data_IF_111182018117
#
_entry.id   IF_111182018117
#
_cell.length_a   1.000
_cell.length_b   1.000
_cell.length_c   1.000
_cell.angle_alpha   90.00
_cell.angle_beta   90.00
_cell.angle_gamma   90.00
#
_symmetry.space_group_name_H-M   'P 1'
#
loop_
_entity.id
_entity.type
_entity.pdbx_description
1 polymer ?
#
# COMPACT_ATOMS: atom_id res chain seq x y z
N UNK A 1 -22.45 33.17 -10.23
CA UNK A 1 -22.74 33.18 -9.03
C UNK A 1 -23.34 32.03 -8.18
N UNK A 2 -22.55 30.89 -8.41
CA UNK A 2 -21.61 30.46 -6.85
C UNK A 2 -22.15 30.58 -5.23
N UNK A 3 -23.05 29.51 -4.83
CA UNK A 3 -22.35 28.25 -3.86
C UNK A 3 -21.61 28.95 -2.79
N UNK A 4 -22.93 28.83 -1.87
CA UNK A 4 -22.84 29.30 -0.61
C UNK A 4 -23.43 28.09 0.64
N UNK A 5 -24.79 27.11 -0.08
CA UNK A 5 -26.28 26.71 0.82
C UNK A 5 -25.73 25.17 0.55
N UNK A 6 -24.48 24.76 0.55
CA UNK A 6 -23.93 23.25 0.40
C UNK A 6 -22.88 22.86 1.36
N UNK A 7 -22.86 23.64 2.33
CA UNK A 7 -21.66 22.86 3.59
C UNK A 7 -22.76 22.94 4.97
N UNK A 8 -23.98 23.06 4.64
CA UNK A 8 -24.38 22.83 6.22
C UNK A 8 -25.32 22.06 6.38
N UNK A 9 -25.72 20.80 6.29
CA UNK A 9 -25.99 19.56 6.40
C UNK A 9 -25.24 18.65 7.06
N UNK A 10 -24.76 19.13 8.21
CA UNK A 10 -24.28 18.32 9.47
C UNK A 10 -25.43 17.08 9.83
N UNK A 11 -25.18 15.79 9.56
CA UNK A 11 -25.96 14.87 9.37
C UNK A 11 -26.83 14.21 10.83
N UNK A 12 -27.06 15.41 11.39
CA UNK A 12 -27.53 15.51 13.09
C UNK A 12 -28.80 16.38 12.85
N UNK A 13 -29.43 16.42 11.66
CA UNK A 13 -31.25 16.71 12.03
C UNK A 13 -31.00 18.48 12.80
N UNK A 14 -29.98 19.10 13.01
CA UNK A 14 -30.04 20.21 13.73
C UNK A 14 -29.21 21.30 13.64
N UNK A 15 -29.84 22.37 13.22
CA UNK A 15 -29.40 23.74 12.38
C UNK A 15 -27.74 24.20 13.52
N UNK A 16 -27.13 24.43 12.82
CA UNK A 16 -25.91 24.84 13.83
C UNK A 16 -25.94 26.62 14.32
N UNK A 17 -27.64 27.14 14.40
CA UNK A 17 -28.17 27.83 15.15
C UNK A 17 -28.42 26.96 16.45
N UNK A 18 -28.90 25.91 16.46
CA UNK A 18 -30.30 25.02 17.43
C UNK A 18 -28.48 24.83 18.20
N UNK A 19 -27.29 24.27 17.93
CA UNK A 19 -26.26 23.54 18.45
C UNK A 19 -25.69 24.63 19.14
N UNK A 20 -25.65 26.46 18.86
CA UNK A 20 -25.20 26.98 19.10
C UNK A 20 -26.17 27.32 20.44
N UNK A 21 -27.10 27.45 20.51
CA UNK A 21 -28.49 28.13 21.48
C UNK A 21 -27.72 26.88 22.53
N UNK A 22 -28.05 25.64 22.25
CA UNK A 22 -28.03 24.79 23.43
C UNK A 22 -26.29 25.19 24.02
N UNK A 23 -25.17 25.24 23.37
CA UNK A 23 -24.47 25.31 23.74
C UNK A 23 -24.42 26.49 24.84
N UNK A 24 -24.92 27.79 24.56
CA UNK A 24 -25.07 28.96 25.02
C UNK A 24 -25.70 28.63 26.53
N UNK A 25 -26.91 28.17 26.49
CA UNK A 25 -27.37 27.27 27.56
C UNK A 25 -26.90 26.56 28.85
N UNK A 26 -26.18 25.83 27.86
CA UNK A 26 -25.49 24.99 28.94
C UNK A 26 -24.63 25.60 29.59
N UNK A 27 -23.48 26.55 28.88
CA UNK A 27 -22.63 27.17 29.38
C UNK A 27 -23.05 28.40 30.52
N UNK A 28 -24.30 28.91 30.39
CA UNK A 28 -25.29 29.63 31.61
C UNK A 28 -25.48 29.19 32.66
N UNK A 29 -25.77 27.87 32.47
CA UNK A 29 -26.28 26.97 32.85
C UNK A 29 -25.47 26.29 34.27
N UNK A 30 -24.07 26.41 33.97
CA UNK A 30 -22.47 25.75 34.35
C UNK A 30 -22.22 27.19 35.12
N UNK A 31 -22.09 28.57 34.37
CA UNK A 31 -21.54 29.85 34.95
C UNK A 31 -22.40 30.12 36.33
N UNK A 32 -23.84 29.54 36.67
CA UNK A 32 -24.52 29.25 37.84
C UNK A 32 -24.09 28.93 39.06
N UNK A 33 -22.98 27.68 38.63
CA UNK A 33 -22.52 26.97 39.87
C UNK A 33 -21.66 26.96 40.40
N UNK A 34 -21.08 28.14 40.19
CA UNK A 34 -19.08 28.78 40.55
C UNK A 34 -18.46 28.15 39.55
N UNK A 35 -16.99 29.09 40.49
CA UNK A 35 -15.80 28.60 39.58
C UNK A 35 -15.45 26.79 40.19
N UNK A 36 -15.80 26.29 41.27
CA UNK A 36 -15.33 25.42 41.90
C UNK A 36 -15.90 23.78 40.44
N UNK A 37 -17.40 24.73 40.45
CA UNK A 37 -18.17 23.35 40.05
C UNK A 37 -17.77 23.56 38.69
N UNK A 38 -17.24 24.35 38.01
CA UNK A 38 -17.26 24.63 36.53
C UNK A 38 -15.97 23.99 36.04
N UNK A 39 -14.56 24.40 36.70
CA UNK A 39 -13.11 23.33 37.07
C UNK A 39 -13.76 21.66 36.88
N UNK A 40 -14.65 21.09 37.40
CA UNK A 40 -14.83 20.03 38.09
C UNK A 40 -15.50 19.34 36.91
N UNK A 41 -16.76 19.97 36.18
CA UNK A 41 -17.37 19.91 34.50
C UNK A 41 -16.37 19.95 33.85
N UNK A 42 -15.38 20.63 33.68
CA UNK A 42 -14.28 20.58 32.50
C UNK A 42 -13.50 19.16 32.94
N UNK A 43 -12.84 19.27 34.10
CA UNK A 43 -11.77 17.95 34.28
C UNK A 43 -12.71 16.68 33.77
N UNK A 44 -14.07 16.66 34.24
CA UNK A 44 -14.56 15.45 33.73
C UNK A 44 -15.44 15.20 32.04
N UNK A 45 -15.49 16.73 31.42
CA UNK A 45 -15.45 16.62 29.94
C UNK A 45 -14.45 16.22 29.54
N UNK A 46 -13.04 16.77 30.19
CA UNK A 46 -11.34 16.22 29.67
C UNK A 46 -11.41 15.15 29.53
N UNK A 47 -11.88 14.24 30.34
CA UNK A 47 -11.54 12.89 30.98
C UNK A 47 -12.21 11.95 30.10
N UNK A 48 -13.69 12.47 29.59
CA UNK A 48 -14.16 11.54 28.90
C UNK A 48 -13.72 11.91 27.41
N UNK A 49 -13.33 12.56 26.73
CA UNK A 49 -12.73 13.27 25.26
C UNK A 49 -11.21 12.10 25.59
N UNK A 50 -10.39 11.91 26.61
CA UNK A 50 -9.19 10.89 26.44
C UNK A 50 -9.69 9.77 26.60
N UNK A 51 -10.80 8.88 26.94
CA UNK A 51 -11.18 8.38 27.39
C UNK A 51 -11.90 7.58 25.63
N UNK A 52 -12.40 8.11 25.12
CA UNK A 52 -12.65 8.26 23.76
C UNK A 52 -11.98 7.90 22.65
N UNK A 53 -10.75 8.78 23.07
CA UNK A 53 -9.64 8.86 21.95
C UNK A 53 -9.15 7.44 22.31
N UNK A 54 -8.79 7.09 23.30
CA UNK A 54 -7.72 6.07 23.58
C UNK A 54 -8.66 5.02 23.25
N UNK A 55 -9.77 4.55 22.46
CA UNK A 55 -10.93 3.98 22.26
C UNK A 55 -10.98 3.35 21.23
N UNK A 56 -10.48 4.70 20.39
CA UNK A 56 -10.61 4.80 18.90
C UNK A 56 -9.15 4.15 18.28
N UNK A 57 -8.23 4.89 19.35
CA UNK A 57 -7.10 4.42 19.03
C UNK A 57 -6.81 2.52 19.82
N UNK A 58 -6.75 2.19 20.33
CA UNK A 58 -6.65 0.92 20.85
C UNK A 58 -7.62 0.27 19.69
N UNK A 59 -9.26 0.76 19.04
CA UNK A 59 -10.00 -0.40 18.17
C UNK A 59 -8.98 0.13 16.64
N UNK A 60 -8.36 0.59 16.15
CA UNK A 60 -7.16 0.76 15.15
C UNK A 60 -5.86 -0.25 15.13
N UNK A 61 -5.82 -0.29 16.06
CA UNK A 61 -4.30 -1.04 16.23
C UNK A 61 -4.58 -2.20 16.27
N UNK A 62 -5.64 -2.75 17.23
CA UNK A 62 -6.25 -4.23 16.98
C UNK A 62 -6.94 -4.38 15.50
N UNK A 63 -7.75 -3.69 14.50
CA UNK A 63 -8.05 -3.96 13.56
C UNK A 63 -6.46 -3.78 12.54
N UNK A 64 -5.71 -2.94 13.14
CA UNK A 64 -4.47 -2.81 12.26
C UNK A 64 -3.23 -4.27 12.40
N UNK A 65 -3.59 -4.67 13.08
CA UNK A 65 -2.77 -6.13 13.97
C UNK A 65 -2.96 -7.36 13.50
N UNK A 66 -5.14 -7.16 13.37
CA UNK A 66 -5.78 -8.31 12.34
C UNK A 66 -5.45 -8.57 11.08
N UNK A 67 -5.59 -7.10 10.49
CA UNK A 67 -4.97 -6.87 9.07
C UNK A 67 -4.15 -7.46 8.40
N UNK A 68 -2.58 -7.10 9.15
CA UNK A 68 -1.28 -7.43 8.98
C UNK A 68 -1.27 -8.97 9.47
N UNK A 69 -1.63 -9.45 10.61
CA UNK A 69 -1.93 -11.09 10.89
C UNK A 69 -2.62 -12.03 9.89
N UNK A 70 -3.42 -11.22 9.04
CA UNK A 70 -4.66 -12.10 8.57
C UNK A 70 -3.31 -12.06 6.74
N UNK A 71 -3.04 -10.98 6.72
CA UNK A 71 -2.08 -10.75 5.47
C UNK A 71 -1.11 -11.84 5.60
N UNK A 72 -0.69 -11.74 6.68
CA UNK A 72 0.82 -12.74 6.73
C UNK A 72 0.26 -14.04 6.73
N UNK A 73 -0.90 -14.70 7.31
CA UNK A 73 -1.09 -16.03 7.21
C UNK A 73 -1.56 -16.51 5.79
N UNK A 74 -2.13 -15.23 5.43
CA UNK A 74 -3.09 -15.64 3.70
C UNK A 74 -1.24 -16.01 2.75
N UNK A 75 -0.31 -15.01 2.65
CA UNK A 75 0.73 -14.71 2.30
C UNK A 75 1.14 -16.45 2.54
N UNK A 76 1.41 -16.99 3.70
CA UNK A 76 1.84 -18.61 4.01
C UNK A 76 1.21 -19.52 3.51
N UNK A 77 0.15 -19.36 3.66
CA UNK A 77 -0.84 -20.03 2.78
C UNK A 77 -0.87 -20.05 1.18
N UNK A 78 -0.73 -19.49 0.64
CA UNK A 78 -0.53 -19.13 -0.96
C UNK A 78 1.00 -19.89 -0.96
N UNK A 79 1.71 -19.10 -0.39
CA UNK A 79 3.36 -19.43 -0.57
C UNK A 79 3.61 -21.19 -0.63
N UNK A 80 2.91 -22.03 0.33
CA UNK A 80 2.99 -23.21 -0.08
C UNK A 80 2.88 -23.96 -1.06
N UNK A 81 1.69 -24.11 -1.49
CA UNK A 81 1.09 -24.39 -3.06
C UNK A 81 1.79 -24.14 -3.85
N UNK A 82 1.91 -22.75 -4.09
CA UNK A 82 3.04 -21.94 -5.11
C UNK A 82 4.50 -22.60 -5.63
N UNK A 83 5.27 -22.89 -4.36
CA UNK A 83 6.36 -23.11 -4.40
C UNK A 83 6.32 -25.27 -4.70
N UNK A 84 5.49 -25.37 -4.15
CA UNK A 84 5.20 -26.99 -4.62
C UNK A 84 5.00 -27.08 -6.14
N UNK A 85 4.47 -25.92 -6.73
CA UNK A 85 3.83 -25.80 -8.11
C UNK A 85 5.19 -25.46 -9.06
N UNK A 86 5.88 -24.58 -8.38
CA UNK A 86 7.13 -24.33 -9.20
C UNK A 86 8.22 -25.24 -8.74
N UNK A 87 8.28 -26.08 -7.73
CA UNK A 87 9.49 -27.29 -7.70
C UNK A 87 9.17 -28.71 -8.57
N UNK A 88 7.43 -28.83 -8.98
CA UNK A 88 6.98 -29.64 -10.07
C UNK A 88 7.69 -29.20 -11.17
N UNK A 89 7.27 -27.58 -11.59
CA UNK A 89 7.63 -27.14 -12.59
C UNK A 89 9.15 -27.51 -13.34
N UNK A 90 9.86 -27.70 -12.22
CA UNK A 90 11.37 -27.33 -12.21
C UNK A 90 11.95 -28.69 -12.81
N UNK A 91 10.92 -29.94 -12.33
CA UNK A 91 11.06 -31.29 -12.11
C UNK A 91 10.87 -31.18 -13.98
N UNK A 92 10.34 -30.60 -14.26
CA UNK A 92 9.62 -31.06 -15.70
C UNK A 92 10.30 -30.46 -16.97
N UNK A 93 10.92 -29.28 -16.65
CA UNK A 93 12.22 -28.64 -16.91
C UNK A 93 13.43 -29.18 -17.24
N UNK A 94 13.85 -30.02 -16.86
CA UNK A 94 15.00 -30.81 -16.76
C UNK A 94 14.85 -32.40 -17.73
N UNK A 95 13.82 -32.30 -18.00
CA UNK A 95 13.38 -33.13 -19.26
C UNK A 95 13.43 -33.00 -20.60
N UNK A 96 13.33 -33.74 -21.81
CA UNK A 96 13.68 -33.44 -23.28
C UNK A 96 11.81 -33.21 -23.86
N UNK A 97 11.33 -31.80 -22.75
CA UNK A 97 10.22 -31.20 -23.25
C UNK A 97 10.08 -30.67 -25.03
N UNK A 98 9.43 -30.66 -25.37
CA UNK A 98 8.61 -29.70 -27.11
C UNK A 98 9.32 -28.31 -26.65
N UNK A 99 9.23 -27.97 -28.06
CA UNK A 99 9.47 -25.83 -27.49
C UNK A 99 7.99 -25.42 -27.41
N UNK A 100 6.63 -25.89 -27.63
CA UNK A 100 5.78 -25.29 -27.09
C UNK A 100 5.55 -25.31 -25.58
N UNK A 101 6.08 -26.83 -25.30
CA UNK A 101 6.05 -26.88 -24.05
C UNK A 101 6.74 -26.49 -22.70
N UNK A 102 7.97 -26.02 -23.38
CA UNK A 102 9.04 -25.04 -22.62
C UNK A 102 8.69 -23.83 -22.74
N UNK A 103 8.04 -23.59 -23.62
CA UNK A 103 7.79 -21.71 -23.37
C UNK A 103 6.82 -21.50 -22.34
N UNK A 104 5.35 -22.24 -22.21
CA UNK A 104 4.54 -22.71 -21.52
C UNK A 104 4.77 -22.46 -19.93
N UNK A 105 6.27 -23.45 -19.61
CA UNK A 105 6.42 -24.09 -18.37
C UNK A 105 7.62 -22.30 -17.62
N UNK A 106 7.90 -21.79 -18.87
CA UNK A 106 9.06 -20.90 -18.63
C UNK A 106 8.56 -19.72 -18.33
N UNK A 107 7.04 -19.29 -19.00
CA UNK A 107 6.06 -18.33 -18.53
C UNK A 107 5.54 -18.47 -16.70
N UNK A 108 5.23 -20.01 -16.74
CA UNK A 108 4.89 -20.34 -15.21
C UNK A 108 6.14 -20.46 -14.26
N UNK A 109 7.36 -20.50 -14.62
CA UNK A 109 8.91 -20.12 -13.44
C UNK A 109 8.94 -18.78 -13.65
N UNK A 110 8.47 -17.85 -14.66
CA UNK A 110 8.83 -16.51 -14.60
C UNK A 110 7.43 -15.72 -13.46
N UNK A 111 6.69 -16.45 -13.70
CA UNK A 111 5.19 -15.43 -12.88
C UNK A 111 5.16 -16.36 -11.39
N UNK A 112 5.97 -17.33 -10.83
CA UNK A 112 5.78 -17.84 -9.93
C UNK A 112 7.23 -17.43 -9.09
N UNK A 113 7.91 -16.91 -9.54
CA UNK A 113 9.21 -15.93 -8.91
C UNK A 113 9.10 -15.13 -7.67
N UNK A 114 9.05 -16.01 -6.78
CA UNK A 114 9.11 -15.83 -5.04
C UNK A 114 10.59 -16.45 -4.59
N UNK A 115 11.84 -16.04 -5.21
CA UNK A 115 13.15 -16.75 -5.03
C UNK A 115 13.57 -16.31 -3.32
N UNK A 116 14.60 -16.95 -3.18
CA UNK A 116 14.96 -17.48 -1.53
C UNK A 116 15.46 -15.76 -1.38
N UNK A 117 15.29 -15.39 0.18
CA UNK A 117 15.75 -14.22 0.84
C UNK A 117 16.75 -13.34 0.45
N UNK A 118 17.99 -14.70 -0.26
CA UNK A 118 19.26 -14.06 -0.13
C UNK A 118 19.77 -14.91 -1.40
N UNK A 119 19.53 -14.46 -2.17
CA UNK A 119 20.00 -15.20 -3.60
C UNK A 119 20.90 -13.93 -4.27
N UNK A 120 22.08 -14.96 -4.28
CA UNK A 120 22.83 -13.95 -5.55
C UNK A 120 22.26 -13.69 -6.81
N UNK A 121 21.96 -12.46 -7.46
CA UNK A 121 21.59 -12.28 -8.71
C UNK A 121 22.38 -11.31 -9.23
N UNK A 122 21.83 -11.76 -11.02
CA UNK A 122 22.82 -10.32 -12.17
C UNK A 122 21.69 -9.19 -12.22
N UNK A 123 22.10 -8.39 -11.35
CA UNK A 123 20.98 -7.24 -11.48
C UNK A 123 21.13 -6.73 -13.09
N UNK A 124 21.54 -6.51 -13.81
CA UNK A 124 21.63 -5.95 -14.82
C UNK A 124 20.26 -7.28 -15.73
N UNK A 125 20.40 -8.47 -15.81
CA UNK A 125 18.99 -9.19 -16.26
C UNK A 125 18.24 -8.95 -15.30
N UNK A 126 17.73 -8.46 -14.13
CA UNK A 126 16.94 -8.18 -13.90
C UNK A 126 15.83 -6.98 -14.38
N UNK A 127 16.87 -5.67 -14.35
CA UNK A 127 16.53 -4.68 -15.18
C UNK A 127 16.08 -4.57 -16.43
N UNK A 128 17.02 -5.34 -17.02
CA UNK A 128 16.64 -5.98 -18.53
C UNK A 128 15.18 -6.28 -18.52
N UNK A 129 14.71 -7.23 -17.92
CA UNK A 129 13.44 -8.37 -17.60
C UNK A 129 12.41 -7.05 -17.32
N UNK A 130 12.71 -6.21 -16.46
CA UNK A 130 11.47 -5.14 -15.58
C UNK A 130 11.33 -4.36 -16.87
N UNK A 131 12.16 -3.73 -17.26
CA UNK A 131 12.35 -2.66 -18.97
C UNK A 131 11.42 -3.59 -19.98
N UNK A 132 11.48 -4.49 -20.13
CA UNK A 132 10.82 -5.37 -20.98
C UNK A 132 9.29 -5.41 -20.75
N UNK A 133 9.20 -5.74 -19.71
CA UNK A 133 7.76 -6.06 -19.17
C UNK A 133 6.83 -4.51 -18.86
N UNK A 134 7.58 -3.73 -18.81
CA UNK A 134 7.20 -2.24 -18.35
C UNK A 134 6.86 -1.46 -20.07
N UNK A 135 7.84 -2.02 -20.95
CA UNK A 135 7.50 -1.15 -22.12
C UNK A 135 6.14 -1.61 -23.03
N UNK A 136 5.79 -2.61 -22.72
CA UNK A 136 4.64 -2.91 -23.49
C UNK A 136 3.25 -2.60 -22.72
N UNK A 137 3.45 -1.73 -21.53
CA UNK A 137 2.32 -1.02 -20.54
C UNK A 137 2.14 0.38 -21.08
N UNK A 138 2.90 1.09 -21.46
CA UNK A 138 3.71 2.39 -21.50
C UNK A 138 2.76 2.73 -22.85
N UNK A 139 1.91 4.21 -22.33
CA UNK A 139 1.00 5.12 -23.46
C UNK A 139 1.80 5.32 -24.38
N UNK A 140 1.39 5.27 -26.09
CA UNK A 140 2.10 5.55 -27.36
C UNK A 140 3.03 6.46 -27.07
N UNK A 141 3.21 7.57 -26.70
CA UNK A 141 3.76 8.87 -26.36
C UNK A 141 4.53 8.95 -25.26
N UNK A 142 4.80 7.81 -24.46
CA UNK A 142 5.98 7.96 -23.74
C UNK A 142 6.71 6.56 -24.03
N UNK A 143 8.09 7.42 -23.88
CA UNK A 143 9.27 6.20 -23.97
C UNK A 143 10.01 5.46 -23.10
N UNK A 144 10.44 4.47 -23.03
CA UNK A 144 11.35 4.00 -21.56
C UNK A 144 12.63 3.51 -22.37
N UNK A 145 13.68 4.47 -21.33
CA UNK A 145 15.47 4.07 -21.58
C UNK A 145 15.49 3.74 -20.03
N UNK A 146 16.53 2.24 -20.27
CA UNK A 146 17.16 1.65 -19.46
C UNK A 146 18.23 1.89 -19.70
N UNK A 147 19.51 2.78 -18.70
CA UNK A 147 20.66 3.31 -18.73
C UNK A 147 21.37 2.78 -17.53
N UNK A 148 22.12 1.46 -17.71
CA UNK A 148 22.70 0.86 -17.00
C UNK A 148 24.02 1.55 -16.66
N UNK A 149 24.77 1.97 -15.75
CA UNK A 149 26.35 1.72 -15.49
C UNK A 149 27.15 0.84 -15.85
N UNK A 150 28.29 1.19 -16.67
CA UNK A 150 29.43 0.00 -16.72
C UNK A 150 29.87 -0.79 -15.60
N UNK A 151 30.02 0.33 -14.41
CA UNK A 151 30.70 -0.35 -13.20
C UNK A 151 29.32 -0.71 -12.49
N UNK A 152 28.46 -0.80 -13.34
CA UNK A 152 27.24 -2.01 -12.29
C UNK A 152 27.92 -3.28 -11.62
N UNK A 153 27.72 -3.67 -10.56
CA UNK A 153 28.28 -4.69 -9.71
C UNK A 153 27.33 -5.82 -10.70
N UNK A 154 28.30 -6.87 -11.03
CA UNK A 154 27.01 -8.40 -11.90
C UNK A 154 26.77 -8.79 -11.23
N UNK A 155 26.79 -8.58 -9.89
CA UNK A 155 26.28 -9.77 -8.82
C UNK A 155 25.99 -9.06 -7.71
N UNK A 156 24.34 -8.93 -7.07
CA UNK A 156 23.96 -8.55 -5.38
C UNK A 156 23.77 -9.93 -5.32
N UNK A 157 24.01 -9.76 -3.51
CA UNK A 157 23.16 -10.04 -2.30
C UNK A 157 22.29 -9.99 -1.95
N UNK A 158 21.03 -9.94 -2.24
CA UNK A 158 19.51 -9.45 -1.30
C UNK A 158 18.60 -10.35 -1.88
N UNK A 159 17.08 -9.72 -1.50
CA UNK A 159 15.88 -10.03 -1.73
C UNK A 159 15.72 -9.67 -3.20
N UNK A 160 15.44 -10.49 -4.27
CA UNK A 160 15.33 -9.99 -5.97
C UNK A 160 13.94 -9.74 -5.90
N UNK A 161 13.20 -10.17 -4.68
CA UNK A 161 11.72 -9.94 -4.87
C UNK A 161 11.17 -8.77 -4.31
N UNK A 162 11.86 -8.25 -3.60
CA UNK A 162 12.06 -6.95 -2.77
C UNK A 162 12.12 -5.77 -3.59
N UNK A 163 13.56 -6.16 -4.60
CA UNK A 163 14.30 -5.75 -5.46
C UNK A 163 13.44 -5.17 -6.53
N UNK A 164 12.67 -6.25 -7.58
CA UNK A 164 11.78 -6.63 -8.00
C UNK A 164 10.73 -5.25 -7.77
N UNK A 165 9.59 -5.68 -6.59
CA UNK A 165 8.24 -4.49 -6.53
C UNK A 165 8.87 -3.29 -5.96
N UNK A 166 10.02 -2.88 -5.26
CA UNK A 166 10.00 -1.58 -5.79
C UNK A 166 10.36 -0.61 -6.65
N UNK A 167 11.60 -1.55 -7.74
CA UNK A 167 11.79 -0.89 -8.72
C UNK A 167 10.14 -0.97 -9.77
N UNK A 168 9.50 -1.70 -9.86
CA UNK A 168 8.51 -2.12 -10.30
C UNK A 168 7.52 -0.98 -10.05
N UNK A 169 7.00 -1.02 -8.80
CA UNK A 169 6.61 0.54 -7.77
C UNK A 169 6.49 2.11 -8.54
N UNK A 170 8.29 2.26 -8.66
CA UNK A 170 8.61 3.44 -8.84
C UNK A 170 8.53 3.64 -10.47
N UNK A 171 8.87 2.62 -11.24
CA UNK A 171 8.41 2.90 -12.54
C UNK A 171 6.78 2.82 -13.03
N UNK A 172 6.00 1.77 -12.32
CA UNK A 172 4.98 1.97 -12.95
C UNK A 172 3.99 3.32 -12.05
N UNK A 173 4.92 4.18 -11.20
CA UNK A 173 3.86 5.53 -10.93
C UNK A 173 4.98 6.84 -12.12
N UNK A 174 5.79 6.49 -12.51
CA UNK A 174 6.33 6.93 -13.04
C UNK A 174 5.44 6.87 -14.82
N UNK A 175 5.46 5.67 -15.13
CA UNK A 175 4.37 5.96 -16.39
C UNK A 175 3.11 6.19 -15.95
N UNK A 176 2.28 6.14 -14.88
CA UNK A 176 1.39 6.81 -14.68
C UNK A 176 1.10 8.45 -14.40
N UNK A 177 2.41 8.69 -14.20
CA UNK A 177 2.39 10.49 -13.83
C UNK A 177 2.67 11.10 -15.16
N UNK A 178 3.53 10.20 -16.91
CA UNK A 178 4.02 10.94 -17.69
C UNK A 178 2.81 10.73 -18.41
N UNK A 179 2.76 12.04 -19.03
CA UNK A 179 1.90 12.53 -20.17
C UNK A 179 2.10 11.94 -21.30
N UNK A 180 3.38 12.41 -21.72
CA UNK A 180 3.91 12.39 -23.07
C UNK A 180 6.21 12.72 -22.97
N UNK A 181 6.55 12.10 -23.17
CA UNK A 181 8.28 12.31 -23.36
C UNK A 181 8.94 11.15 -22.80
N UNK A 182 9.49 11.48 -22.01
CA UNK A 182 10.39 9.57 -21.84
C UNK A 182 10.84 9.19 -20.32
N UNK A 183 10.90 8.05 -20.03
CA UNK A 183 11.33 7.71 -18.46
C UNK A 183 12.46 6.82 -18.94
N UNK A 184 13.47 6.94 -17.89
CA UNK A 184 14.84 6.65 -17.54
C UNK A 184 15.52 5.76 -16.49
N UNK A 185 15.58 4.50 -16.83
CA UNK A 185 16.15 3.75 -15.37
C UNK A 185 17.32 3.64 -15.16
#
# INVERSE_FOLDING_TARGET
MTSADSLTQIKTGWSLRTLVDQMIRISDSIAVVGPQAYKMAMIFAGLGIRVAEARIIAAYDESATLKSDFLANMSNEIRTPMHGMLSANALLMDRNLSEEKRDLAEVIQESGQLAPFLSWRDIAHINHSIARGFQNTLKPNVKFELDLSPDLPKIIQGDPLRYWQVVQNLINNAGKFTEGGSIRL
#
